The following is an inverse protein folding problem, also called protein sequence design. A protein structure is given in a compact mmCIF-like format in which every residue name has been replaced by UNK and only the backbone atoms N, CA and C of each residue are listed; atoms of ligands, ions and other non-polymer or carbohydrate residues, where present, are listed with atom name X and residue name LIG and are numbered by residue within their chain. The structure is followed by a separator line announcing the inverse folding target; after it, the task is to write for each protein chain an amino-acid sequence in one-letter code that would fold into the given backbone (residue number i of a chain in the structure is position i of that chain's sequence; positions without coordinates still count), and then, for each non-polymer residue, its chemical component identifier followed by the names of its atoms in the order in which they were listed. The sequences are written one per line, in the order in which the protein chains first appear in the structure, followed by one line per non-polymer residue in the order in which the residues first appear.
data_IF_167167708834
#
_entry.id   IF_167167708834
#
_cell.length_a   1.000
_cell.length_b   1.000
_cell.length_c   1.000
_cell.angle_alpha   90.00
_cell.angle_beta   90.00
_cell.angle_gamma   90.00
#
_symmetry.space_group_name_H-M   'P 1'
#
loop_
_entity.id
_entity.type
_entity.pdbx_description
1 polymer ?
#
# COMPACT_ATOMS: atom_id res chain seq x y z
N UNK A 1 14.69 -9.56 -26.21
CA UNK A 1 13.57 -10.32 -25.16
C UNK A 1 12.78 -9.62 -24.23
N UNK A 2 11.93 -8.45 -24.83
CA UNK A 2 11.48 -7.95 -23.90
C UNK A 2 10.33 -8.85 -22.92
N UNK A 3 10.87 -8.76 -21.54
CA UNK A 3 10.13 -9.47 -20.36
C UNK A 3 8.79 -8.79 -20.44
N UNK A 4 7.72 -9.50 -20.29
CA UNK A 4 6.16 -8.49 -20.24
C UNK A 4 6.24 -8.83 -18.43
N UNK A 5 6.89 -7.19 -18.14
CA UNK A 5 6.49 -6.97 -16.96
C UNK A 5 4.58 -6.68 -16.90
N UNK A 6 4.11 -7.93 -16.28
CA UNK A 6 2.81 -7.49 -15.90
C UNK A 6 2.91 -6.73 -14.65
N UNK A 7 2.38 -5.66 -15.40
CA UNK A 7 1.78 -4.36 -14.13
C UNK A 7 0.99 -4.77 -13.81
N UNK A 8 0.19 -4.54 -12.59
CA UNK A 8 -0.85 -4.72 -12.24
C UNK A 8 -2.15 -4.01 -12.48
N UNK A 9 -2.99 -4.29 -12.75
CA UNK A 9 -4.47 -3.32 -13.15
C UNK A 9 -4.79 -2.79 -11.35
N UNK A 10 -5.40 -1.90 -11.61
CA UNK A 10 -6.38 -0.99 -10.20
C UNK A 10 -7.05 -1.88 -9.10
N UNK A 11 -7.73 -3.07 -9.26
CA UNK A 11 -7.93 -3.87 -8.91
C UNK A 11 -6.99 -4.84 -7.94
N UNK A 12 -6.38 -5.16 -8.80
CA UNK A 12 -5.41 -6.49 -8.18
C UNK A 12 -4.21 -5.61 -7.58
N UNK A 13 -3.47 -4.42 -7.80
CA UNK A 13 -2.72 -3.77 -6.96
C UNK A 13 -3.36 -3.10 -6.11
N UNK A 14 -4.39 -2.88 -6.07
CA UNK A 14 -5.84 -2.65 -5.24
C UNK A 14 -5.42 -3.87 -3.55
N UNK A 15 -5.96 -4.83 -3.95
CA UNK A 15 -6.13 -5.81 -3.24
C UNK A 15 -4.89 -6.77 -2.71
N UNK A 16 -3.88 -6.25 -3.81
CA UNK A 16 -2.53 -6.62 -3.06
C UNK A 16 -2.39 -5.85 -1.38
N UNK A 17 -1.98 -4.48 -1.92
CA UNK A 17 -2.26 -3.44 -1.27
C UNK A 17 -2.80 -3.96 0.27
N UNK A 18 -4.44 -4.19 0.19
CA UNK A 18 -5.23 -4.99 1.02
C UNK A 18 -3.94 -6.10 1.94
N UNK A 19 -3.75 -6.90 1.11
CA UNK A 19 -3.08 -8.05 1.48
C UNK A 19 -1.65 -8.01 2.77
N UNK A 20 -1.02 -7.17 2.42
CA UNK A 20 0.25 -6.67 2.53
C UNK A 20 0.14 -5.52 3.87
N UNK A 21 -1.18 -5.23 4.01
CA UNK A 21 -1.73 -4.30 4.93
C UNK A 21 -1.60 -5.11 6.15
N UNK A 22 -2.96 -6.17 6.00
CA UNK A 22 -3.20 -6.96 6.20
C UNK A 22 -2.15 -7.71 7.58
N UNK A 23 -0.88 -8.42 6.39
CA UNK A 23 0.42 -9.38 6.95
C UNK A 23 1.22 -7.89 8.34
N UNK A 24 1.46 -6.96 7.83
CA UNK A 24 1.62 -5.61 8.54
C UNK A 24 1.07 -5.43 9.64
N UNK A 25 -0.17 -5.67 9.63
CA UNK A 25 -0.98 -4.94 11.16
C UNK A 25 -0.63 -6.41 11.74
N UNK A 26 -1.04 -7.66 11.27
CA UNK A 26 -1.07 -9.16 12.54
C UNK A 26 0.73 -9.18 12.88
N UNK A 27 1.60 -9.15 12.04
CA UNK A 27 2.75 -9.07 12.36
C UNK A 27 3.10 -7.93 13.91
N UNK A 28 2.86 -6.73 13.58
CA UNK A 28 2.76 -5.50 14.15
C UNK A 28 1.79 -5.90 15.99
N UNK A 29 0.70 -6.93 15.79
CA UNK A 29 -0.34 -7.25 16.87
C UNK A 29 0.94 -8.44 17.54
N UNK A 30 0.97 -9.13 16.73
CA UNK A 30 2.07 -10.09 17.58
C UNK A 30 3.51 -9.38 18.17
N UNK A 31 3.88 -8.51 17.58
CA UNK A 31 5.53 -7.56 18.38
C UNK A 31 5.03 -7.04 19.71
N UNK A 32 3.30 -6.88 19.57
CA UNK A 32 3.58 -6.26 20.66
C UNK A 32 3.57 -7.05 22.03
N UNK A 33 3.34 -8.29 21.95
CA UNK A 33 3.67 -9.36 23.32
C UNK A 33 5.21 -10.20 23.00
N UNK A 34 5.70 -9.66 21.80
CA UNK A 34 7.04 -10.42 21.73
C UNK A 34 7.90 -9.24 20.93
N UNK A 35 8.53 -8.01 21.41
CA UNK A 35 9.01 -7.35 21.00
C UNK A 35 10.46 -7.36 20.79
N UNK A 36 11.48 -8.79 21.23
CA UNK A 36 12.68 -9.11 20.86
C UNK A 36 12.47 -10.09 19.45
N UNK A 37 11.56 -10.16 19.16
CA UNK A 37 11.43 -11.56 18.13
C UNK A 37 12.01 -11.18 16.58
N UNK A 38 13.33 -11.34 16.82
CA UNK A 38 14.14 -11.07 15.60
C UNK A 38 13.37 -11.25 13.66
N UNK A 39 13.00 -12.19 14.53
CA UNK A 39 12.42 -13.09 12.90
C UNK A 39 11.06 -12.33 12.17
N UNK A 40 9.91 -11.79 13.92
CA UNK A 40 8.87 -10.87 13.50
C UNK A 40 9.75 -9.18 12.75
N UNK A 41 10.55 -8.85 13.90
CA UNK A 41 10.97 -7.64 13.07
C UNK A 41 11.14 -7.45 11.42
N UNK A 42 12.24 -8.80 11.24
CA UNK A 42 12.43 -8.86 9.93
C UNK A 42 10.94 -8.67 8.73
N UNK A 43 10.64 -9.57 9.54
CA UNK A 43 9.08 -9.68 8.60
C UNK A 43 8.49 -8.79 8.50
N UNK A 44 8.39 -7.44 9.66
CA UNK A 44 7.10 -6.72 9.42
C UNK A 44 8.31 -5.51 8.96
N UNK A 45 9.56 -5.61 8.99
CA UNK A 45 10.58 -4.60 7.92
C UNK A 45 10.28 -5.24 6.47
N UNK A 46 9.96 -6.28 5.79
CA UNK A 46 10.20 -6.76 4.68
C UNK A 46 9.12 -5.90 4.28
N UNK A 47 7.88 -6.52 4.84
CA UNK A 47 6.88 -6.49 4.38
C UNK A 47 6.08 -4.73 4.58
N UNK A 48 6.79 -4.34 5.30
CA UNK A 48 6.28 -2.79 5.55
C UNK A 48 6.88 -1.70 4.13
N UNK A 49 7.92 -2.33 3.66
CA UNK A 49 8.71 -1.84 2.61
C UNK A 49 8.26 -2.02 1.33
N UNK A 50 7.64 -3.46 0.74
CA UNK A 50 7.00 -3.98 -0.06
C UNK A 50 5.70 -3.41 -0.30
N UNK A 51 4.46 -2.99 0.86
CA UNK A 51 3.62 -1.61 1.21
C UNK A 51 3.85 -0.54 0.43
N UNK A 52 4.93 -0.07 1.09
CA UNK A 52 4.98 1.26 0.57
C UNK A 52 5.38 1.66 -1.01
N UNK A 53 6.38 0.44 -1.35
CA UNK A 53 6.53 0.30 -2.70
C UNK A 53 5.03 0.36 -3.68
N UNK A 54 4.36 -0.34 -3.21
CA UNK A 54 3.08 -0.92 -3.93
C UNK A 54 2.10 0.80 -3.58
N UNK A 55 1.84 0.86 -2.76
CA UNK A 55 1.48 2.37 -2.04
C UNK A 55 1.60 3.35 -3.55
N UNK A 56 2.99 3.75 -3.30
CA UNK A 56 3.34 4.37 -4.52
C UNK A 56 3.08 4.33 -6.07
N UNK A 57 3.15 2.84 -6.12
CA UNK A 57 3.07 2.14 -8.02
C UNK A 57 1.67 2.85 -7.94
N UNK A 58 0.79 2.63 -7.02
CA UNK A 58 -0.77 2.15 -7.11
C UNK A 58 -0.95 4.71 -7.34
N UNK A 59 -0.51 4.68 -6.21
CA UNK A 59 -0.59 6.70 -6.16
C UNK A 59 -0.15 7.40 -8.04
N UNK A 60 1.34 6.66 -8.11
CA UNK A 60 1.78 7.20 -9.52
C UNK A 60 0.31 7.04 -10.64
N UNK A 61 0.16 5.81 -10.47
CA UNK A 61 -0.86 5.30 -11.58
C UNK A 61 -2.34 5.74 -11.65
N UNK A 62 -2.96 5.59 -10.30
CA UNK A 62 -4.43 5.83 -10.16
C UNK A 62 -4.34 6.72 -9.15
N UNK A 63 -3.55 7.53 -8.64
CA UNK A 63 -4.08 8.72 -7.24
C UNK A 63 -3.37 7.78 -6.23
N UNK A 64 -3.08 8.84 -5.03
CA UNK A 64 -2.80 8.54 -3.46
C UNK A 64 -4.15 7.59 -2.90
N UNK A 65 -3.99 6.55 -2.28
CA UNK A 65 -4.67 5.73 -0.75
C UNK A 65 -4.37 6.37 0.14
N UNK A 66 -3.22 6.76 0.37
CA UNK A 66 -2.98 7.52 1.76
C UNK A 66 -2.02 8.65 1.54
N UNK A 67 -2.00 9.42 2.72
CA UNK A 67 -1.73 10.69 3.02
C UNK A 67 -0.23 10.59 2.70
N UNK A 68 0.60 9.81 3.12
CA UNK A 68 1.79 9.30 2.91
C UNK A 68 2.61 9.15 1.12
N UNK A 69 1.52 8.96 0.09
CA UNK A 69 1.72 8.89 -0.77
C UNK A 69 1.27 10.27 -1.57
N UNK A 70 0.49 11.49 -1.25
CA UNK A 70 0.63 12.25 -2.29
C UNK A 70 2.14 13.15 -2.45
N UNK A 71 2.02 12.99 -4.50
CA UNK A 71 2.60 13.73 -4.77
C UNK A 71 3.41 15.37 -4.19
N UNK A 72 4.19 15.64 -3.71
CA UNK A 72 4.60 17.35 -3.23
C UNK A 72 4.68 18.62 -4.38
N UNK A 73 5.15 17.52 -5.35
CA UNK A 73 5.20 18.55 -6.62
C UNK A 73 4.24 18.08 -7.68
N UNK A 74 2.84 17.62 -7.55
CA UNK A 74 1.85 18.00 -8.82
C UNK A 74 1.34 19.46 -8.60
N UNK A 75 1.04 19.90 -9.31
CA UNK A 75 0.66 21.48 -9.91
C UNK A 75 -0.92 21.50 -9.19
N UNK A 76 -1.80 20.10 -8.95
CA UNK A 76 -2.95 20.18 -8.59
C UNK A 76 -2.65 19.31 -7.47
N UNK A 77 -3.92 19.43 -6.52
CA UNK A 77 -4.01 18.84 -5.26
C UNK A 77 -5.15 17.58 -5.69
N UNK A 78 -3.98 16.70 -6.11
CA UNK A 78 -5.01 15.24 -6.40
C UNK A 78 -5.55 14.49 -5.08
N UNK A 79 -5.58 14.52 -4.03
CA UNK A 79 -6.48 13.94 -3.17
C UNK A 79 -7.90 13.77 -3.26
N UNK A 80 -8.29 14.49 -3.65
CA UNK A 80 -9.79 14.62 -4.33
C UNK A 80 -10.00 14.14 -5.82
N UNK A 81 -9.53 13.82 -6.20
CA UNK A 81 -9.84 13.83 -8.02
C UNK A 81 -10.29 12.42 -8.56
N UNK A 82 -10.00 11.38 -7.10
CA UNK A 82 -10.51 10.05 -8.01
C UNK A 82 -11.60 9.61 -7.21
N UNK A 83 -12.71 8.78 -7.36
CA UNK A 83 -13.57 8.28 -6.31
C UNK A 83 -12.88 7.39 -4.89
N UNK A 84 -12.90 7.82 -4.17
CA UNK A 84 -12.48 7.47 -2.51
C UNK A 84 -13.01 5.88 -2.68
N UNK A 85 -12.21 4.77 -2.07
CA UNK A 85 -12.34 3.60 -2.39
C UNK A 85 -13.99 2.99 -1.19
N UNK A 86 -14.33 3.57 -0.84
CA UNK A 86 -15.42 4.14 0.68
C UNK A 86 -16.86 4.48 -0.70
N UNK A 87 -16.33 5.32 -1.47
CA UNK A 87 -17.79 5.86 -2.23
C UNK A 87 -18.43 4.79 -2.58
N UNK A 88 -17.50 3.86 -3.02
CA UNK A 88 -18.82 2.81 -4.38
C UNK A 88 -19.60 2.03 -3.47
N UNK A 89 -19.54 2.08 -1.60
CA UNK A 89 -20.27 1.24 -0.62
C UNK A 89 -20.72 1.88 0.17
N UNK A 90 -21.10 3.05 -0.13
CA UNK A 90 -21.87 3.86 0.75
C UNK A 90 -23.62 4.74 0.39
N UNK A 91 -24.57 3.82 1.05
CA UNK A 91 -25.81 4.14 1.09
C UNK A 91 -26.95 3.40 -0.08
#
# INVERSE_FOLDING_TARGET
MSCNCHEMNRRELFEYINQISFAVDDVKLFLDTHPENQKALDYFQKYKEKRMEALKEYAEVYGPLTVDTVSENSDCWNWINEPWPWQEGGC
#
